data_IF_305296464941
#
_entry.id   IF_305296464941
#
_cell.length_a   1.000
_cell.length_b   1.000
_cell.length_c   1.000
_cell.angle_alpha   90.00
_cell.angle_beta   90.00
_cell.angle_gamma   90.00
#
_symmetry.space_group_name_H-M   'P 1'
#
loop_
_entity.id
_entity.type
_entity.pdbx_description
1 polymer ?
#
# COMPACT_ATOMS: atom_id res chain seq x y z
N UNK A 1 -63.01 11.88 -44.90
CA UNK A 1 -62.31 10.50 -44.80
C UNK A 1 -61.02 10.99 -44.70
N UNK A 2 -60.53 11.50 -45.72
CA UNK A 2 -59.03 11.94 -45.93
C UNK A 2 -58.28 12.87 -44.72
N UNK A 3 -59.22 13.62 -43.95
CA UNK A 3 -58.47 14.63 -42.99
C UNK A 3 -58.61 13.94 -42.18
N UNK A 4 -59.33 12.68 -41.74
CA UNK A 4 -59.16 12.02 -40.27
C UNK A 4 -57.98 10.96 -40.40
N UNK A 5 -57.61 10.45 -41.37
CA UNK A 5 -56.34 9.82 -41.57
C UNK A 5 -54.96 10.50 -41.99
N UNK A 6 -55.03 11.75 -41.87
CA UNK A 6 -54.14 12.80 -42.05
C UNK A 6 -53.58 12.82 -40.53
N UNK A 7 -54.90 13.52 -39.58
CA UNK A 7 -54.58 13.67 -38.19
C UNK A 7 -54.26 12.25 -37.57
N UNK A 8 -54.75 11.16 -37.59
CA UNK A 8 -54.13 10.21 -37.05
C UNK A 8 -52.86 9.63 -37.37
N UNK A 9 -52.21 9.68 -38.78
CA UNK A 9 -51.05 9.66 -39.12
C UNK A 9 -49.66 10.34 -38.33
N UNK A 10 -50.06 12.02 -38.37
CA UNK A 10 -49.82 12.90 -37.53
C UNK A 10 -49.78 12.76 -35.71
N UNK A 11 -50.86 12.23 -35.13
CA UNK A 11 -50.48 11.42 -33.83
C UNK A 11 -49.90 10.28 -33.13
N UNK A 12 -49.51 9.45 -34.22
CA UNK A 12 -48.92 8.47 -34.33
C UNK A 12 -47.29 8.78 -34.57
N UNK A 13 -47.05 9.52 -35.15
CA UNK A 13 -45.70 10.10 -35.61
C UNK A 13 -45.20 11.26 -34.48
N UNK A 14 -46.28 11.57 -34.06
CA UNK A 14 -45.34 12.55 -32.86
C UNK A 14 -45.16 11.17 -31.58
N UNK A 15 -46.47 10.31 -31.44
CA UNK A 15 -45.72 9.57 -30.11
C UNK A 15 -45.23 9.08 -30.21
N UNK A 16 -44.67 8.22 -31.58
CA UNK A 16 -43.62 7.61 -31.88
C UNK A 16 -42.09 8.04 -31.67
N UNK A 17 -42.12 9.65 -32.03
CA UNK A 17 -41.11 10.62 -31.36
C UNK A 17 -41.14 10.51 -30.03
N UNK A 18 -41.87 10.92 -29.34
CA UNK A 18 -42.36 10.91 -27.90
C UNK A 18 -41.50 9.66 -27.20
N UNK A 19 -41.74 9.04 -27.77
CA UNK A 19 -41.66 7.34 -27.31
C UNK A 19 -40.35 7.29 -27.25
N UNK A 20 -39.78 7.38 -28.13
CA UNK A 20 -38.44 7.35 -28.88
C UNK A 20 -37.15 8.52 -28.10
N UNK A 21 -37.76 9.82 -27.56
CA UNK A 21 -37.12 10.25 -26.64
C UNK A 21 -36.93 9.70 -25.24
N UNK A 22 -37.95 9.55 -24.72
CA UNK A 22 -38.38 8.75 -23.49
C UNK A 22 -37.53 7.80 -23.29
N UNK A 23 -37.30 6.69 -24.23
CA UNK A 23 -36.41 5.32 -23.78
C UNK A 23 -35.44 5.54 -24.15
N UNK A 24 -34.76 6.64 -25.33
CA UNK A 24 -33.50 7.62 -25.48
C UNK A 24 -33.03 7.65 -23.87
N UNK A 25 -33.79 8.27 -23.36
CA UNK A 25 -33.54 9.08 -21.46
C UNK A 25 -33.38 8.18 -21.13
N UNK A 26 -34.41 7.67 -20.54
CA UNK A 26 -34.37 5.90 -19.50
C UNK A 26 -33.23 4.88 -19.87
N UNK A 27 -32.82 4.61 -21.19
CA UNK A 27 -31.25 4.14 -21.49
C UNK A 27 -29.90 4.70 -20.95
N UNK A 28 -29.96 6.09 -21.12
CA UNK A 28 -28.65 6.75 -20.67
C UNK A 28 -28.97 6.72 -19.13
N UNK A 29 -29.88 7.05 -18.53
CA UNK A 29 -29.96 6.90 -16.87
C UNK A 29 -29.50 5.57 -17.13
N UNK A 30 -29.85 4.46 -17.36
CA UNK A 30 -29.58 3.41 -16.83
C UNK A 30 -27.96 3.08 -16.88
N UNK A 31 -27.46 3.24 -18.09
CA UNK A 31 -26.29 3.22 -18.57
C UNK A 31 -25.14 4.01 -16.96
N UNK A 32 -25.72 5.52 -16.87
CA UNK A 32 -24.91 6.37 -16.19
C UNK A 32 -24.85 5.40 -14.55
N UNK A 33 -25.86 4.42 -14.33
CA UNK A 33 -26.29 4.01 -13.22
C UNK A 33 -25.07 2.75 -13.58
N UNK A 34 -25.14 1.90 -14.29
CA UNK A 34 -24.34 0.92 -14.27
C UNK A 34 -23.03 1.14 -14.29
N UNK A 35 -22.73 2.72 -14.91
CA UNK A 35 -21.30 3.10 -14.81
C UNK A 35 -21.29 3.68 -13.45
N UNK A 36 -21.56 3.72 -12.54
CA UNK A 36 -21.70 4.58 -11.38
C UNK A 36 -21.72 3.26 -10.60
N UNK A 37 -22.29 2.29 -10.20
CA UNK A 37 -22.38 1.05 -9.87
C UNK A 37 -21.14 -0.21 -9.91
N UNK A 38 -20.91 -0.04 -11.38
CA UNK A 38 -18.88 -0.71 -11.61
C UNK A 38 -18.00 0.50 -10.72
N UNK A 39 -17.86 1.57 -11.14
CA UNK A 39 -16.88 2.29 -10.45
C UNK A 39 -17.06 1.91 -8.93
N UNK A 40 -18.22 2.23 -8.30
CA UNK A 40 -18.00 2.40 -6.86
C UNK A 40 -17.99 0.47 -6.32
N UNK A 41 -17.87 -0.41 -7.23
CA UNK A 41 -17.47 -1.81 -6.94
C UNK A 41 -16.12 -1.77 -6.96
N UNK A 42 -15.34 -0.82 -7.96
CA UNK A 42 -14.03 -1.25 -8.65
C UNK A 42 -13.10 -0.12 -7.17
N UNK A 43 -13.90 0.78 -7.07
CA UNK A 43 -12.95 1.66 -5.44
C UNK A 43 -13.40 0.57 -4.71
N UNK A 44 -14.24 -0.24 -4.72
CA UNK A 44 -14.77 -0.67 -2.76
C UNK A 44 -13.90 -2.19 -3.40
N UNK A 45 -13.58 -2.65 -4.30
CA UNK A 45 -12.31 -3.51 -4.60
C UNK A 45 -11.26 -2.98 -4.45
N UNK A 46 -10.27 -1.90 -4.57
CA UNK A 46 -9.48 -1.04 -4.69
C UNK A 46 -9.08 -0.88 -3.30
N UNK A 47 -10.14 -0.32 -2.35
CA UNK A 47 -9.86 -0.04 -0.95
C UNK A 47 -9.96 -0.97 -0.33
N UNK A 48 -10.35 -2.34 -0.47
CA UNK A 48 -10.27 -3.34 0.16
C UNK A 48 -8.64 -4.21 0.09
N UNK A 49 -8.41 -4.23 -1.28
CA UNK A 49 -7.10 -4.83 -1.91
C UNK A 49 -5.60 -3.96 -0.89
N UNK A 50 -6.17 -2.48 -0.93
CA UNK A 50 -5.26 -1.75 -0.97
C UNK A 50 -4.55 -1.03 0.46
N UNK A 51 -6.46 -1.13 1.37
CA UNK A 51 -6.99 -1.17 2.52
C UNK A 51 -5.81 -2.30 3.25
N UNK A 52 -5.64 -3.19 2.75
CA UNK A 52 -4.90 -4.41 3.53
C UNK A 52 -3.82 -4.48 3.58
N UNK A 53 -3.17 -3.46 2.07
CA UNK A 53 -1.71 -3.01 1.91
C UNK A 53 -1.18 -3.00 3.17
N UNK A 54 -1.19 -1.89 3.77
CA UNK A 54 -0.55 -1.62 4.92
C UNK A 54 -0.24 -2.70 6.26
N UNK A 55 -1.25 -3.31 6.16
CA UNK A 55 -0.74 -4.31 7.16
C UNK A 55 -0.16 -5.25 6.75
N UNK A 56 -0.48 -6.13 5.57
CA UNK A 56 0.47 -7.08 4.92
C UNK A 56 2.09 -6.31 5.14
N UNK A 57 2.52 -4.80 4.85
CA UNK A 57 3.72 -4.15 4.33
C UNK A 57 3.94 -3.81 5.93
N UNK A 58 3.23 -3.94 6.84
CA UNK A 58 3.77 -4.34 8.69
C UNK A 58 3.95 -5.18 9.07
N UNK A 59 3.30 -6.47 8.94
CA UNK A 59 3.25 -7.96 9.02
C UNK A 59 4.81 -8.11 8.31
N UNK A 60 5.14 -8.04 6.88
CA UNK A 60 6.42 -8.43 6.82
C UNK A 60 7.22 -7.20 7.04
N UNK A 61 7.41 -6.32 7.55
CA UNK A 61 8.25 -5.08 7.81
C UNK A 61 9.09 -5.77 9.37
N UNK A 62 7.75 -6.42 10.21
CA UNK A 62 7.86 -7.20 11.76
C UNK A 62 8.39 -8.29 11.72
N UNK A 63 8.12 -9.04 10.61
CA UNK A 63 9.00 -10.18 10.45
C UNK A 63 10.76 -10.04 10.67
N UNK A 64 10.39 -9.64 9.31
CA UNK A 64 12.22 -9.35 8.85
C UNK A 64 12.91 -8.75 9.85
N UNK A 65 12.32 -7.54 10.54
CA UNK A 65 13.09 -7.00 11.91
C UNK A 65 13.26 -8.02 13.08
N UNK A 66 12.03 -9.00 13.37
CA UNK A 66 12.24 -9.87 14.38
C UNK A 66 13.48 -11.15 14.12
N UNK A 67 13.28 -11.18 12.97
CA UNK A 67 15.00 -12.35 12.34
C UNK A 67 16.14 -11.26 12.62
N UNK A 68 16.14 -10.42 11.97
CA UNK A 68 16.92 -9.42 12.32
C UNK A 68 17.63 -9.06 13.75
N UNK A 69 16.59 -9.03 14.41
CA UNK A 69 16.78 -9.16 16.06
C UNK A 69 17.52 -10.19 16.49
N UNK A 70 16.81 -11.27 16.34
CA UNK A 70 17.43 -12.82 16.85
C UNK A 70 19.28 -12.88 16.44
N UNK A 71 19.19 -12.66 14.98
CA UNK A 71 20.39 -12.88 13.92
C UNK A 71 21.35 -12.03 15.22
N UNK A 72 20.96 -10.81 15.40
CA UNK A 72 21.81 -9.77 15.82
C UNK A 72 22.74 -10.68 17.39
N UNK A 73 21.01 -11.00 18.38
CA UNK A 73 21.13 -11.48 19.94
C UNK A 73 21.96 -12.64 19.87
N UNK A 74 22.07 -13.60 18.59
CA UNK A 74 23.31 -14.95 18.68
C UNK A 74 24.33 -14.50 18.17
N UNK A 75 24.70 -13.55 17.15
CA UNK A 75 26.00 -13.23 17.04
C UNK A 75 26.17 -12.30 18.28
N UNK A 76 25.74 -11.32 18.92
CA UNK A 76 26.33 -11.26 20.45
C UNK A 76 26.50 -11.51 21.33
N UNK A 77 25.93 -12.91 21.08
CA UNK A 77 25.70 -14.18 22.55
C UNK A 77 27.49 -14.72 22.33
N UNK A 78 27.76 -14.89 20.67
CA UNK A 78 28.70 -15.90 19.89
C UNK A 78 30.10 -14.82 20.33
N UNK A 79 30.14 -13.30 20.16
CA UNK A 79 31.36 -12.81 20.40
C UNK A 79 31.37 -11.93 21.71
N UNK A 80 30.16 -12.17 22.68
CA UNK A 80 30.00 -11.24 23.65
C UNK A 80 31.03 -12.06 25.01
N UNK A 81 31.05 -13.26 24.89
CA UNK A 81 32.09 -13.75 25.95
C UNK A 81 34.03 -13.86 25.07
N UNK A 82 33.81 -13.83 24.31
CA UNK A 82 35.31 -12.97 23.49
C UNK A 82 35.57 -11.73 23.53
N UNK A 83 34.65 -10.78 23.82
CA UNK A 83 34.83 -9.24 24.22
C UNK A 83 34.65 -9.07 25.93
N UNK A 84 33.89 -9.71 26.58
CA UNK A 84 34.33 -9.71 27.97
C UNK A 84 36.05 -10.53 28.01
N UNK A 85 36.05 -11.22 27.79
CA UNK A 85 37.58 -11.94 28.26
C UNK A 85 38.28 -10.65 27.75
N UNK A 86 38.13 -10.56 26.28
CA UNK A 86 39.46 -9.09 26.39
C UNK A 86 39.53 -8.10 26.95
N UNK A 87 38.87 -7.67 27.28
CA UNK A 87 38.50 -6.40 28.04
C UNK A 87 38.86 -6.94 29.26
N UNK A 88 38.61 -8.13 30.27
CA UNK A 88 39.32 -8.36 31.30
C UNK A 88 40.77 -8.48 30.68
N UNK A 89 41.43 -8.83 30.04
CA UNK A 89 42.88 -9.31 29.82
C UNK A 89 43.19 -7.40 29.39
N UNK A 90 42.53 -6.70 28.86
CA UNK A 90 43.31 -5.66 29.01
C UNK A 90 43.24 -4.87 29.82
N UNK A 91 42.26 -4.75 31.28
CA UNK A 91 42.78 -4.60 32.19
C UNK A 91 43.80 -4.87 32.84
N UNK A 92 43.66 -6.28 32.96
CA UNK A 92 44.26 -7.33 33.98
C UNK A 92 46.04 -7.20 33.28
N UNK A 93 46.44 -6.88 32.01
CA UNK A 93 47.61 -6.69 31.31
C UNK A 93 48.29 -5.38 31.29
N UNK A 94 48.94 -4.75 32.47
CA UNK A 94 50.02 -3.67 32.38
C UNK A 94 50.31 -3.65 31.81
N UNK A 95 50.40 -2.64 30.45
CA UNK A 95 51.38 -2.03 29.44
C UNK A 95 52.13 -0.81 29.48
N UNK A 96 53.10 -1.19 30.73
CA UNK A 96 54.07 0.55 30.71
C UNK A 96 54.43 1.00 29.87
N UNK A 97 53.72 2.19 29.34
CA UNK A 97 54.87 3.34 28.27
C UNK A 97 55.15 3.87 29.19
N UNK A 98 56.99 3.95 28.44
CA UNK A 98 57.73 5.10 29.15
C UNK A 98 57.09 6.66 28.21
N UNK A 99 57.14 6.98 29.17
CA UNK A 99 56.49 8.83 28.96
C UNK A 99 57.53 9.56 27.67
N UNK A 100 56.81 9.67 27.04
CA UNK A 100 57.54 10.24 25.93
C UNK A 100 59.03 11.49 26.14
N UNK A 101 58.76 12.19 27.68
CA UNK A 101 59.68 12.98 28.06
C UNK A 101 60.68 12.60 28.47
N UNK A 102 61.30 11.41 28.61
CA UNK A 102 61.94 10.83 29.08
C UNK A 102 62.63 9.98 28.26
N UNK A 103 62.20 9.62 27.33
CA UNK A 103 62.96 9.58 25.84
C UNK A 103 63.83 9.73 25.26
N UNK A 104 64.09 11.11 25.56
CA UNK A 104 65.23 11.96 24.93
C UNK A 104 66.13 12.81 25.83
N UNK A 105 66.85 11.93 26.65
CA UNK A 105 67.98 12.40 26.95
C UNK A 105 69.16 11.24 26.69
N UNK A 106 69.95 11.72 25.76
CA UNK A 106 70.80 11.12 25.03
C UNK A 106 71.95 10.54 26.34
#
# INVERSE_FOLDING_TARGET
>A
MYDDERFTILDLTFLDRTKRVKDAKSEAQKEIEEYRKKKEEEFKKFESEQGSGNKKAEEDANKEAEAKVKEIQEAGKKSGQKVVDDLIKAVTSPHPEVPLKISRED
#
